data_IF_109657096181
#
_entry.id   IF_109657096181
#
_cell.length_a   1.000
_cell.length_b   1.000
_cell.length_c   1.000
_cell.angle_alpha   90.00
_cell.angle_beta   90.00
_cell.angle_gamma   90.00
#
_symmetry.space_group_name_H-M   'P 1'
#
loop_
_entity.id
_entity.type
_entity.pdbx_description
1 polymer ?
#
# COMPACT_ATOMS: atom_id res chain seq x y z
N UNK A 1 -1.61 0.06 -35.91
CA UNK A 1 -1.68 -0.96 -35.05
C UNK A 1 -1.07 -0.29 -33.70
N UNK A 2 -2.06 -0.71 -32.61
CA UNK A 2 -2.19 0.16 -31.42
C UNK A 2 -1.17 -1.31 -30.64
N UNK A 3 -0.44 -0.22 -30.10
CA UNK A 3 1.11 -1.15 -29.25
C UNK A 3 0.22 -0.96 -27.53
N UNK A 4 -0.27 -1.86 -27.22
CA UNK A 4 -0.73 -2.16 -25.66
C UNK A 4 0.16 -2.78 -25.05
N UNK A 5 1.68 -2.00 -24.22
CA UNK A 5 2.40 -2.90 -23.28
C UNK A 5 1.02 -3.17 -21.90
N UNK A 6 1.47 -4.49 -21.55
CA UNK A 6 0.59 -4.84 -20.17
C UNK A 6 1.55 -3.91 -19.37
N UNK A 7 0.71 -3.65 -18.36
CA UNK A 7 1.19 -2.42 -16.77
C UNK A 7 2.04 -4.31 -15.95
N UNK A 8 3.12 -3.79 -16.66
CA UNK A 8 4.14 -5.27 -15.71
C UNK A 8 4.47 -4.40 -14.14
N UNK A 9 3.58 -4.56 -13.14
CA UNK A 9 3.32 -4.30 -11.99
C UNK A 9 4.73 -4.44 -11.25
N UNK A 10 5.84 -4.79 -10.98
CA UNK A 10 7.10 -4.83 -11.00
C UNK A 10 7.89 -3.56 -11.51
N UNK A 11 7.41 -3.45 -12.66
CA UNK A 11 8.61 -2.27 -12.72
C UNK A 11 7.90 -0.70 -12.14
N UNK A 12 7.17 -0.69 -11.36
CA UNK A 12 7.10 0.51 -10.40
C UNK A 12 7.49 0.42 -9.33
N UNK A 13 8.20 -0.67 -8.72
CA UNK A 13 8.20 -0.78 -7.57
C UNK A 13 9.30 -0.60 -7.37
N UNK A 14 10.66 -0.17 -7.92
CA UNK A 14 11.57 0.59 -7.50
C UNK A 14 11.60 2.13 -7.30
N UNK A 15 10.26 2.51 -6.86
CA UNK A 15 10.45 3.84 -6.38
C UNK A 15 10.26 3.66 -4.62
N UNK A 16 9.95 2.82 -4.20
CA UNK A 16 10.42 1.96 -2.38
C UNK A 16 12.03 2.00 -2.19
N UNK A 17 13.05 2.85 -3.20
CA UNK A 17 14.43 2.60 -2.47
C UNK A 17 14.53 3.65 -1.82
N UNK A 18 13.85 4.63 -1.39
CA UNK A 18 14.26 5.82 -0.68
C UNK A 18 13.30 6.52 0.05
N UNK A 19 12.51 5.63 1.30
CA UNK A 19 11.55 6.59 1.52
C UNK A 19 12.15 6.85 3.18
N UNK A 20 12.67 8.47 3.28
CA UNK A 20 13.66 8.24 4.69
C UNK A 20 13.27 9.80 5.26
N UNK A 21 12.09 10.13 4.72
CA UNK A 21 11.19 11.34 5.45
C UNK A 21 9.71 11.78 5.29
N UNK A 22 9.03 12.67 6.62
CA UNK A 22 7.56 12.59 6.45
C UNK A 22 7.06 13.27 5.10
N UNK A 23 7.71 14.13 3.87
CA UNK A 23 7.33 13.82 2.65
C UNK A 23 6.84 12.53 2.28
N UNK A 24 7.39 11.27 2.75
CA UNK A 24 7.12 10.45 1.75
C UNK A 24 5.92 10.05 2.45
N UNK A 25 4.82 10.10 3.76
CA UNK A 25 3.63 9.44 4.27
C UNK A 25 2.99 9.45 3.27
N UNK A 26 2.57 10.81 2.03
CA UNK A 26 1.35 10.64 1.43
C UNK A 26 1.59 9.24 0.09
N UNK A 27 3.30 9.38 -0.21
CA UNK A 27 3.18 8.25 -1.30
C UNK A 27 3.57 7.09 -0.91
N UNK A 28 4.05 6.64 0.46
CA UNK A 28 3.70 5.38 0.94
C UNK A 28 2.57 4.87 1.26
N UNK A 29 1.55 5.77 1.84
CA UNK A 29 -0.01 5.34 1.30
C UNK A 29 -0.17 4.95 0.09
N UNK A 30 0.33 6.04 -1.27
CA UNK A 30 -0.05 5.74 -2.57
C UNK A 30 0.14 4.63 -3.36
N UNK A 31 1.30 3.81 -3.10
CA UNK A 31 2.06 2.95 -3.27
C UNK A 31 0.93 1.77 -2.41
N UNK A 32 0.83 1.80 -1.03
CA UNK A 32 0.28 0.48 -0.38
C UNK A 32 -1.29 0.75 -1.03
N UNK A 33 -2.10 1.74 -1.19
CA UNK A 33 -3.25 1.13 -2.36
C UNK A 33 -2.53 0.77 -3.71
N UNK A 34 -1.95 1.30 -4.72
CA UNK A 34 -1.51 0.55 -5.74
C UNK A 34 -1.08 -1.06 -5.52
N UNK A 35 -0.41 -1.52 -4.34
CA UNK A 35 -0.31 -2.56 -4.00
C UNK A 35 -1.78 -3.27 -3.86
N UNK A 36 -2.90 -2.95 -3.10
CA UNK A 36 -3.99 -3.17 -3.21
C UNK A 36 -5.05 -3.60 -4.18
N UNK A 37 -4.67 -2.45 -5.08
CA UNK A 37 -5.67 -3.07 -6.10
C UNK A 37 -5.21 -4.19 -6.75
N UNK A 38 -4.12 -3.92 -6.83
CA UNK A 38 -2.94 -5.36 -7.71
C UNK A 38 -3.76 -6.54 -7.21
N UNK A 39 -3.47 -6.64 -5.28
CA UNK A 39 -4.34 -7.88 -5.16
C UNK A 39 -5.65 -8.15 -5.16
N UNK A 40 -6.61 -6.83 -5.26
CA UNK A 40 -7.82 -6.73 -5.26
C UNK A 40 -7.61 -7.28 -6.93
N UNK A 41 -7.26 -7.19 -8.11
CA UNK A 41 -7.23 -7.76 -9.23
C UNK A 41 -7.05 -9.25 -8.90
N UNK A 42 -6.28 -9.33 -8.53
CA UNK A 42 -5.98 -10.51 -8.86
C UNK A 42 -6.67 -12.11 -7.97
N UNK A 43 -7.31 -11.19 -7.25
CA UNK A 43 -8.73 -11.80 -6.43
C UNK A 43 -9.83 -12.03 -7.11
N UNK A 44 -10.09 -11.12 -8.26
CA UNK A 44 -11.07 -10.63 -8.66
C UNK A 44 -11.01 -12.10 -10.39
N UNK A 45 -9.51 -12.15 -10.69
CA UNK A 45 -8.83 -12.95 -11.87
C UNK A 45 -9.12 -14.13 -11.22
N UNK A 46 -8.53 -14.56 -10.15
CA UNK A 46 -8.62 -15.94 -9.70
C UNK A 46 -10.09 -16.89 -9.60
N UNK A 47 -11.12 -15.57 -8.92
CA UNK A 47 -12.47 -16.06 -8.64
C UNK A 47 -13.36 -16.08 -10.31
N UNK A 48 -13.17 -15.45 -11.06
CA UNK A 48 -13.22 -15.59 -12.47
C UNK A 48 -12.55 -17.23 -12.94
N UNK A 49 -11.12 -17.80 -12.51
CA UNK A 49 -11.33 -18.62 -13.79
C UNK A 49 -11.72 -19.55 -12.89
N UNK A 50 -11.70 -19.34 -11.42
CA UNK A 50 -12.56 -20.58 -10.80
C UNK A 50 -13.93 -21.15 -11.65
N UNK A 51 -14.56 -20.16 -11.63
CA UNK A 51 -15.70 -20.13 -12.20
C UNK A 51 -16.03 -20.46 -13.43
N UNK A 52 -15.19 -20.35 -14.58
CA UNK A 52 -14.96 -20.67 -16.08
C UNK A 52 -14.66 -22.58 -16.24
N UNK A 53 -13.85 -22.99 -14.97
CA UNK A 53 -13.78 -24.47 -15.00
C UNK A 53 -14.79 -25.26 -15.41
N UNK A 54 -16.39 -24.73 -15.44
CA UNK A 54 -17.25 -25.35 -15.55
C UNK A 54 -17.91 -24.99 -17.25
N UNK A 55 -17.69 -23.63 -17.49
CA UNK A 55 -18.07 -23.51 -19.03
C UNK A 55 -17.77 -24.17 -20.17
N UNK A 56 -17.99 -25.16 -20.97
CA UNK A 56 -17.34 -25.48 -21.90
C UNK A 56 -17.19 -24.61 -23.26
N UNK A 57 -17.20 -23.30 -23.30
CA UNK A 57 -16.99 -22.39 -24.13
C UNK A 57 -16.17 -21.62 -24.06
N UNK A 58 -14.65 -21.77 -24.77
CA UNK A 58 -13.84 -20.66 -25.14
C UNK A 58 -13.95 -19.15 -25.32
N UNK A 59 -13.93 -18.36 -24.63
CA UNK A 59 -14.20 -16.85 -24.60
C UNK A 59 -13.12 -16.46 -25.82
N UNK A 60 -13.69 -15.47 -26.59
CA UNK A 60 -13.12 -14.37 -27.94
C UNK A 60 -12.06 -13.75 -27.42
N UNK A 61 -11.00 -13.30 -27.86
CA UNK A 61 -10.01 -12.44 -27.34
C UNK A 61 -10.44 -11.18 -26.61
N UNK A 62 -11.56 -10.59 -27.62
CA UNK A 62 -11.83 -9.41 -27.28
C UNK A 62 -12.63 -9.48 -25.87
N UNK A 63 -13.36 -10.64 -25.61
CA UNK A 63 -13.94 -10.84 -24.17
C UNK A 63 -12.95 -10.54 -23.55
N UNK A 64 -11.74 -11.60 -23.61
CA UNK A 64 -10.61 -11.31 -22.36
C UNK A 64 -10.17 -10.00 -22.14
N UNK A 65 -9.75 -9.84 -23.22
CA UNK A 65 -9.04 -8.18 -22.76
C UNK A 65 -10.28 -7.59 -22.51
N UNK A 66 -11.56 -7.45 -22.92
CA UNK A 66 -12.47 -6.29 -22.00
C UNK A 66 -12.61 -6.97 -20.61
N UNK A 67 -12.42 -7.96 -20.05
CA UNK A 67 -12.61 -8.63 -19.20
C UNK A 67 -11.66 -8.23 -17.81
N UNK A 68 -10.08 -7.86 -18.53
CA UNK A 68 -8.63 -7.71 -17.64
C UNK A 68 -9.15 -6.48 -17.44
N UNK A 69 -9.78 -5.50 -18.72
CA UNK A 69 -9.46 -3.99 -18.33
C UNK A 69 -10.34 -3.69 -17.45
N UNK A 70 -11.30 -3.75 -17.66
CA UNK A 70 -12.70 -4.01 -16.41
C UNK A 70 -12.29 -4.23 -14.81
N UNK A 71 -11.04 -5.24 -15.15
CA UNK A 71 -10.98 -5.92 -13.45
C UNK A 71 -9.96 -4.81 -12.96
N UNK A 72 -9.35 -5.23 -13.85
CA UNK A 72 -8.33 -3.43 -13.66
C UNK A 72 -8.51 -1.88 -13.09
N UNK A 73 -9.45 -1.41 -14.01
CA UNK A 73 -10.57 -0.28 -13.43
C UNK A 73 -11.22 -0.66 -12.10
N UNK A 74 -11.73 -1.47 -11.71
CA UNK A 74 -12.75 -1.80 -10.52
C UNK A 74 -12.03 -2.17 -9.41
N UNK A 75 -10.94 -2.68 -9.65
CA UNK A 75 -9.54 -2.83 -8.78
C UNK A 75 -8.80 -1.70 -8.00
N UNK A 76 -9.10 -0.73 -9.19
CA UNK A 76 -8.48 0.95 -8.54
C UNK A 76 -9.17 1.70 -8.20
N UNK A 77 -10.74 1.68 -8.13
CA UNK A 77 -11.71 2.25 -7.75
C UNK A 77 -11.75 1.56 -6.73
N UNK A 78 -11.89 0.60 -6.12
CA UNK A 78 -12.26 0.03 -5.03
C UNK A 78 -10.88 0.11 -3.83
N UNK A 79 -9.79 0.29 -4.55
CA UNK A 79 -8.37 0.69 -3.71
C UNK A 79 -8.14 1.97 -3.37
N UNK A 80 -8.98 2.84 -4.31
CA UNK A 80 -9.19 4.17 -3.95
C UNK A 80 -10.22 4.59 -2.31
N UNK A 81 -11.06 4.03 -2.07
CA UNK A 81 -11.95 3.99 -1.46
C UNK A 81 -12.23 3.34 -0.38
N UNK A 82 -13.01 2.62 0.10
CA UNK A 82 -12.75 1.76 1.59
C UNK A 82 -11.93 0.33 1.12
N UNK A 83 -11.57 -0.57 -0.11
CA UNK A 83 -10.90 -1.55 -0.21
C UNK A 83 -10.62 -2.66 1.21
N UNK A 84 -10.33 -3.60 0.85
CA UNK A 84 -10.44 -5.03 1.68
C UNK A 84 -9.43 -4.08 3.13
N UNK A 85 -9.12 -2.86 3.33
CA UNK A 85 -8.59 -2.57 4.70
C UNK A 85 -6.91 -2.95 4.24
N UNK A 86 -6.49 -3.38 2.88
CA UNK A 86 -4.95 -3.81 3.35
C UNK A 86 -4.03 -3.14 3.35
N UNK A 87 -4.44 -1.53 2.54
CA UNK A 87 -2.94 -0.67 2.28
C UNK A 87 -2.75 0.37 3.67
N UNK A 88 -4.30 0.40 4.44
CA UNK A 88 -4.08 1.07 5.94
C UNK A 88 -3.01 -0.42 6.72
N UNK A 89 -3.56 -1.34 6.66
CA UNK A 89 -2.77 -2.03 8.12
C UNK A 89 -1.13 -2.37 6.89
N UNK A 90 -0.74 -2.15 5.74
CA UNK A 90 0.61 -2.02 5.16
C UNK A 90 1.13 -1.13 5.41
N UNK A 91 0.49 -0.04 5.47
CA UNK A 91 0.98 1.42 5.49
C UNK A 91 1.11 1.61 7.34
N UNK A 92 0.54 1.33 8.06
CA UNK A 92 1.35 0.98 9.51
C UNK A 92 2.06 0.06 9.43
N UNK A 93 2.19 -0.51 9.07
CA UNK A 93 3.80 -1.98 9.59
C UNK A 93 4.55 -1.31 8.88
N UNK A 94 4.61 -0.22 7.65
CA UNK A 94 5.88 -0.05 7.15
C UNK A 94 6.25 1.35 8.00
N UNK A 95 5.09 2.07 7.96
CA UNK A 95 5.03 3.61 8.98
C UNK A 95 6.30 3.12 10.15
N UNK A 96 5.91 1.78 10.65
CA UNK A 96 6.13 2.02 12.30
C UNK A 96 7.89 1.96 12.36
N UNK A 97 7.74 1.04 10.75
CA UNK A 97 9.45 0.24 10.90
C UNK A 97 10.13 1.48 9.96
N UNK A 98 9.69 2.72 9.39
CA UNK A 98 10.52 3.15 8.69
C UNK A 98 10.50 4.61 9.85
N UNK A 99 9.65 5.12 10.90
CA UNK A 99 9.23 6.40 11.43
C UNK A 99 9.96 5.72 12.69
N UNK A 100 10.18 4.81 13.56
CA UNK A 100 10.92 4.94 14.59
C UNK A 100 11.85 6.17 14.95
N UNK A 101 11.85 6.46 16.01
CA UNK A 101 12.13 8.23 15.76
C UNK A 101 13.20 8.43 16.16
N UNK A 102 14.02 9.06 15.77
CA UNK A 102 15.42 9.80 16.64
C UNK A 102 14.91 11.37 17.87
N UNK A 103 14.15 10.49 18.38
CA UNK A 103 12.88 11.16 19.83
C UNK A 103 13.74 10.17 20.79
N UNK A 104 14.79 10.04 21.04
CA UNK A 104 14.88 9.81 22.71
C UNK A 104 16.38 9.43 22.49
N UNK A 105 17.26 11.06 22.47
CA UNK A 105 18.53 11.09 23.21
C UNK A 105 18.81 12.55 23.08
N UNK A 106 18.30 12.97 24.53
CA UNK A 106 18.76 14.09 25.05
C UNK A 106 18.39 14.29 26.68
N UNK A 107 19.11 13.33 27.31
CA UNK A 107 20.09 13.57 28.90
C UNK A 107 18.83 14.04 29.91
N UNK A 108 19.00 13.41 31.13
CA UNK A 108 19.82 13.13 32.03
C UNK A 108 20.18 13.68 33.30
N UNK A 109 19.69 13.09 34.05
CA UNK A 109 20.02 12.61 35.89
C UNK A 109 19.23 13.64 36.81
N UNK A 110 18.42 12.51 37.61
CA UNK A 110 18.49 13.08 38.86
C UNK A 110 19.55 13.10 39.78
N UNK A 111 19.50 14.04 40.65
CA UNK A 111 20.06 13.99 42.18
C UNK A 111 20.45 15.09 42.80
N UNK A 112 19.57 15.61 43.78
CA UNK A 112 19.51 15.79 45.60
C UNK A 112 20.85 16.98 45.39
N UNK A 113 20.19 18.16 45.62
CA UNK A 113 20.86 18.63 47.33
C UNK A 113 20.45 19.96 47.90
N UNK A 114 19.23 19.66 49.18
CA UNK A 114 19.60 20.46 50.26
C UNK A 114 19.03 22.14 49.96
N UNK A 115 18.38 22.51 50.67
CA UNK A 115 18.35 23.70 51.34
C UNK A 115 18.23 25.23 51.23
N UNK A 116 17.32 26.25 50.96
CA UNK A 116 17.38 27.61 51.39
C UNK A 116 16.31 27.75 51.81
N UNK A 117 15.97 28.29 53.49
CA UNK A 117 14.99 28.63 54.06
C UNK A 117 15.33 29.88 54.09
N UNK A 118 13.86 31.13 54.76
CA UNK A 118 13.76 32.17 54.80
C UNK A 118 12.96 33.14 53.56
N UNK A 119 12.04 33.32 53.78
CA UNK A 119 10.92 34.47 54.84
C UNK A 119 9.51 34.70 54.27
N UNK A 120 8.69 33.97 54.91
CA UNK A 120 7.51 34.85 56.17
C UNK A 120 6.61 34.28 56.62
#
# INVERSE_FOLDING_TARGET
>A
MVNLNPINPLSQIDKTANIKSTGDQKKLMEVCREFESIFINTILKQSRSSLNAEGLTEKSYARQLMEELHDEELSKEMAEGQGVGLARELYKQLSRNTLKPALSESDGEEESAAVESVDL
#
